data_IF_530859755091
#
_entry.id   IF_530859755091
#
_cell.length_a   1.000
_cell.length_b   1.000
_cell.length_c   1.000
_cell.angle_alpha   90.00
_cell.angle_beta   90.00
_cell.angle_gamma   90.00
#
_symmetry.space_group_name_H-M   'P 1'
#
loop_
_entity.id
_entity.type
_entity.pdbx_description
1 polymer ?
#
# COMPACT_ATOMS: atom_id res chain seq x y z
N UNK A 1 -4.42 39.16 28.47
CA UNK A 1 -4.35 37.84 28.62
C UNK A 1 -3.47 37.61 27.23
N UNK A 2 -2.49 36.58 26.84
CA UNK A 2 -2.16 36.55 25.64
C UNK A 2 -2.53 35.51 25.42
N UNK A 3 -3.13 35.52 23.91
CA UNK A 3 -3.70 34.43 23.18
C UNK A 3 -3.00 33.49 23.32
N UNK A 4 -3.65 32.60 24.04
CA UNK A 4 -3.34 30.62 24.10
C UNK A 4 -2.81 30.29 23.06
N UNK A 5 -1.60 30.33 22.75
CA UNK A 5 -0.89 29.66 21.28
C UNK A 5 -1.77 28.70 20.89
N UNK A 6 -1.85 28.66 19.86
CA UNK A 6 -3.15 27.43 19.16
C UNK A 6 -1.99 25.61 19.47
N UNK A 7 -2.39 24.75 19.98
CA UNK A 7 -1.94 23.47 20.15
C UNK A 7 -2.07 22.95 18.94
N UNK A 8 -1.20 22.16 18.21
CA UNK A 8 -1.28 21.56 17.14
C UNK A 8 -0.43 20.04 16.74
N UNK A 9 -1.08 18.76 16.80
CA UNK A 9 -0.22 17.90 16.82
C UNK A 9 -0.38 17.49 14.99
N UNK A 10 0.87 16.36 14.79
CA UNK A 10 0.33 16.03 13.41
C UNK A 10 -0.12 14.19 13.77
N UNK A 11 -1.17 13.77 12.67
CA UNK A 11 -1.68 12.00 13.03
C UNK A 11 -1.75 11.27 11.54
N UNK A 12 -0.47 10.18 11.79
CA UNK A 12 -0.58 9.47 10.76
C UNK A 12 -1.77 8.14 11.00
N UNK A 13 -2.13 8.56 9.58
CA UNK A 13 -3.01 7.02 9.16
C UNK A 13 -3.03 6.88 7.64
N UNK A 14 -4.04 5.97 7.50
CA UNK A 14 -4.20 5.00 6.25
C UNK A 14 -2.96 4.48 5.61
N UNK A 15 -2.13 4.64 4.17
CA UNK A 15 -1.07 3.47 3.47
C UNK A 15 0.60 4.03 3.54
N UNK A 16 1.12 3.48 4.32
CA UNK A 16 2.44 3.81 4.82
C UNK A 16 3.03 4.58 2.97
N UNK A 17 3.82 5.31 3.17
CA UNK A 17 4.92 6.08 2.05
C UNK A 17 3.80 6.77 0.88
N UNK A 18 2.13 6.65 1.28
CA UNK A 18 0.86 7.04 0.42
C UNK A 18 -0.09 8.56 1.28
N UNK A 19 0.14 7.99 2.81
CA UNK A 19 -0.68 8.87 3.41
C UNK A 19 0.08 10.21 4.28
N UNK A 20 -0.09 11.44 4.22
CA UNK A 20 1.26 12.38 4.87
C UNK A 20 0.13 12.40 5.81
N UNK A 21 0.70 12.91 7.07
CA UNK A 21 0.43 13.28 8.28
C UNK A 21 -0.23 14.25 8.42
N UNK A 22 -1.55 14.44 8.83
CA UNK A 22 -2.40 15.62 9.06
C UNK A 22 -2.31 16.31 10.73
N UNK A 23 -2.89 17.39 10.16
CA UNK A 23 -2.72 18.60 11.55
C UNK A 23 -3.98 18.56 12.09
N UNK A 24 -3.82 18.38 13.51
CA UNK A 24 -5.43 18.49 14.19
C UNK A 24 -5.06 19.66 15.57
N UNK A 25 -6.17 20.37 16.36
CA UNK A 25 -6.23 21.36 16.78
C UNK A 25 -6.52 20.52 17.98
N UNK A 26 -5.63 20.51 19.28
CA UNK A 26 -5.71 19.53 20.46
C UNK A 26 -6.85 21.08 21.63
N UNK A 27 -6.62 22.14 21.47
CA UNK A 27 -7.46 23.10 21.77
C UNK A 27 -9.11 22.82 22.20
N UNK A 28 -9.25 21.39 22.11
CA UNK A 28 -10.93 21.04 22.12
C UNK A 28 -10.74 19.49 23.36
N UNK A 29 -12.08 19.27 23.94
CA UNK A 29 -12.08 17.86 24.67
C UNK A 29 -11.77 16.71 23.72
N UNK A 30 -11.13 15.53 24.50
CA UNK A 30 -10.58 14.35 24.25
C UNK A 30 -11.76 13.92 23.46
N UNK A 31 -12.90 13.95 23.43
CA UNK A 31 -13.76 12.91 22.89
C UNK A 31 -14.47 14.35 21.29
N UNK A 32 -14.27 15.32 21.45
CA UNK A 32 -14.35 16.46 19.90
C UNK A 32 -13.41 16.19 19.40
N UNK A 33 -12.07 15.69 19.98
CA UNK A 33 -10.64 15.81 18.99
C UNK A 33 -10.85 14.03 18.08
N UNK A 34 -11.01 13.40 18.88
CA UNK A 34 -11.04 11.82 18.51
C UNK A 34 -12.62 11.69 17.08
N UNK A 35 -13.91 12.52 17.82
CA UNK A 35 -14.32 12.30 16.70
C UNK A 35 -13.92 13.09 15.41
N UNK A 36 -13.04 13.84 15.27
CA UNK A 36 -12.44 14.80 14.02
C UNK A 36 -11.51 13.93 13.45
N UNK A 37 -10.53 13.45 14.58
CA UNK A 37 -9.40 12.43 13.38
C UNK A 37 -10.58 11.21 13.33
N UNK A 38 -11.68 10.20 13.57
CA UNK A 38 -12.58 9.18 13.49
C UNK A 38 -12.54 9.55 11.83
N UNK A 39 -13.70 10.31 11.47
CA UNK A 39 -14.65 11.20 10.17
C UNK A 39 -13.16 11.23 9.17
N UNK A 40 -12.05 12.01 9.56
CA UNK A 40 -10.94 11.95 8.36
C UNK A 40 -10.24 10.74 8.17
N UNK A 41 -9.91 9.98 9.17
CA UNK A 41 -9.28 8.54 8.93
C UNK A 41 -10.04 7.73 8.04
N UNK A 42 -11.27 7.59 8.94
CA UNK A 42 -12.76 7.02 7.94
C UNK A 42 -12.82 7.06 6.51
N UNK A 43 -13.11 8.86 6.42
CA UNK A 43 -13.17 9.23 5.14
C UNK A 43 -11.75 9.07 4.36
N UNK A 44 -10.60 9.40 4.65
CA UNK A 44 -8.94 9.49 4.19
C UNK A 44 -9.15 8.05 3.71
N UNK A 45 -9.02 6.98 4.44
CA UNK A 45 -8.97 5.40 4.07
C UNK A 45 -9.38 4.53 3.37
N UNK A 46 -10.84 5.32 3.14
CA UNK A 46 -12.01 4.85 1.89
C UNK A 46 -11.89 5.22 0.87
N UNK A 47 -11.19 6.78 0.43
CA UNK A 47 -11.08 7.41 -0.57
C UNK A 47 -9.56 6.66 -1.12
N UNK A 48 -8.25 6.81 -0.14
CA UNK A 48 -7.47 5.58 -0.59
C UNK A 48 -7.76 4.29 -1.46
N UNK A 49 -8.56 3.62 -0.55
CA UNK A 49 -9.00 2.11 -0.96
C UNK A 49 -9.61 2.26 -2.35
N UNK A 50 -10.90 3.16 -2.79
CA UNK A 50 -10.91 3.02 -3.83
C UNK A 50 -10.17 3.60 -4.99
N UNK A 51 -9.19 4.46 -4.91
CA UNK A 51 -7.79 4.62 -5.95
C UNK A 51 -6.93 3.08 -5.95
N UNK A 52 -6.69 2.84 -4.55
CA UNK A 52 -6.01 1.71 -5.13
C UNK A 52 -6.42 0.54 -5.25
N UNK A 53 -8.08 -0.22 -5.28
CA UNK A 53 -8.46 -1.05 -5.86
C UNK A 53 -8.68 -0.91 -7.09
N UNK A 54 -8.77 0.51 -7.72
CA UNK A 54 -8.82 0.39 -8.85
C UNK A 54 -8.00 0.61 -9.95
N UNK A 55 -6.59 1.15 -9.32
CA UNK A 55 -5.17 0.89 -9.67
C UNK A 55 -4.80 -0.78 -9.88
N UNK A 56 -4.81 -1.59 -9.17
CA UNK A 56 -4.32 -2.49 -8.41
C UNK A 56 -5.19 -3.87 -9.16
N UNK A 57 -6.64 -3.79 -9.40
CA UNK A 57 -7.78 -4.02 -10.80
C UNK A 57 -7.22 -4.44 -12.08
N UNK A 58 -6.54 -2.49 -12.58
CA UNK A 58 -5.96 -2.96 -14.03
C UNK A 58 -4.92 -3.57 -13.87
N UNK A 59 -3.69 -2.86 -13.01
CA UNK A 59 -2.49 -4.06 -13.10
C UNK A 59 -2.91 -5.59 -12.73
N UNK A 60 -3.62 -6.05 -12.37
CA UNK A 60 -4.28 -7.25 -12.08
C UNK A 60 -4.60 -7.98 -13.59
N UNK A 61 -5.47 -7.13 -14.33
CA UNK A 61 -6.32 -7.76 -15.18
C UNK A 61 -4.79 -7.75 -16.69
N UNK A 62 -4.12 -6.46 -16.32
CA UNK A 62 -2.95 -6.48 -17.27
C UNK A 62 -2.36 -8.05 -17.03
N UNK A 63 -1.96 -8.38 -16.26
CA UNK A 63 -1.07 -9.52 -15.99
C UNK A 63 -1.60 -10.72 -16.19
N UNK A 64 -3.14 -10.91 -15.85
CA UNK A 64 -3.57 -11.76 -16.56
C UNK A 64 -3.92 -12.07 -18.27
N UNK A 65 -4.14 -11.01 -19.08
CA UNK A 65 -3.91 -10.82 -20.19
C UNK A 65 -2.61 -11.23 -20.55
N UNK A 66 -1.64 -10.92 -20.32
CA UNK A 66 -0.04 -10.97 -20.51
C UNK A 66 -0.02 -12.95 -20.31
N UNK A 67 -0.21 -13.52 -19.31
CA UNK A 67 -0.26 -14.68 -19.15
C UNK A 67 -1.30 -15.48 -20.16
N UNK A 68 -2.01 -15.47 -20.27
CA UNK A 68 -3.20 -15.92 -21.31
C UNK A 68 -2.38 -15.84 -22.31
N UNK A 69 -2.02 -14.62 -22.64
CA UNK A 69 -1.64 -14.40 -24.31
C UNK A 69 -0.25 -15.55 -24.60
N UNK A 70 0.66 -15.96 -23.23
CA UNK A 70 1.44 -16.94 -23.60
C UNK A 70 1.61 -18.19 -23.56
N UNK A 71 0.60 -18.90 -22.70
CA UNK A 71 0.00 -20.21 -22.51
C UNK A 71 -0.68 -20.87 -24.17
N UNK A 72 0.37 -21.94 -24.57
CA UNK A 72 -0.50 -22.50 -25.74
C UNK A 72 -1.41 -23.03 -25.51
N UNK A 73 -2.56 -22.21 -25.60
CA UNK A 73 -3.49 -23.52 -25.59
C UNK A 73 -5.13 -22.85 -25.51
N UNK A 74 -5.44 -21.78 -25.61
CA UNK A 74 -7.00 -21.52 -25.86
C UNK A 74 -7.41 -21.46 -27.12
N UNK A 75 -8.23 -22.25 -28.03
CA UNK A 75 -8.47 -22.21 -29.11
C UNK A 75 -8.84 -21.03 -29.85
N UNK A 76 -8.90 -20.90 -30.48
CA UNK A 76 -9.77 -20.32 -31.87
C UNK A 76 -10.61 -21.17 -31.93
N UNK A 77 -11.82 -20.81 -32.95
CA UNK A 77 -13.14 -21.45 -32.81
C UNK A 77 -12.55 -21.90 -34.06
N UNK A 78 -12.40 -23.17 -34.30
CA UNK A 78 -12.29 -23.79 -35.92
C UNK A 78 -12.98 -23.29 -36.88
N UNK A 79 -12.51 -22.49 -37.81
CA UNK A 79 -13.43 -22.09 -39.22
C UNK A 79 -13.64 -23.60 -39.95
N UNK A 80 -14.28 -24.22 -39.41
CA UNK A 80 -15.11 -25.24 -40.66
C UNK A 80 -15.43 -24.70 -41.99
N UNK A 81 -14.74 -24.79 -43.09
CA UNK A 81 -15.05 -24.07 -43.78
C UNK A 81 -14.04 -24.82 -45.22
N UNK A 82 -14.17 -25.93 -45.67
CA UNK A 82 -13.48 -26.84 -46.70
C UNK A 82 -13.74 -25.89 -48.11
N UNK A 83 -12.29 -26.04 -48.43
CA UNK A 83 -11.58 -26.22 -49.78
C UNK A 83 -10.48 -26.41 -50.25
N UNK A 84 -10.33 -27.62 -50.72
CA UNK A 84 -9.02 -28.02 -51.69
C UNK A 84 -8.24 -26.94 -52.09
N UNK A 85 -6.80 -27.26 -52.01
CA UNK A 85 -5.33 -27.07 -52.82
C UNK A 85 -4.21 -27.59 -52.30
N UNK A 86 -3.81 -29.05 -52.79
CA UNK A 86 -2.77 -28.60 -54.01
C UNK A 86 -1.33 -28.41 -52.99
N UNK A 87 -0.60 -29.79 -53.59
CA UNK A 87 0.83 -29.98 -52.68
C UNK A 87 1.77 -29.09 -52.90
N UNK A 88 2.86 -29.23 -51.96
CA UNK A 88 3.98 -29.10 -51.77
C UNK A 88 4.46 -29.53 -50.53
N UNK A 89 5.47 -30.23 -49.79
CA UNK A 89 6.21 -30.45 -49.12
C UNK A 89 7.21 -29.03 -48.79
N UNK A 90 6.96 -28.25 -47.56
CA UNK A 90 8.67 -27.64 -47.16
C UNK A 90 8.68 -28.00 -46.05
N UNK A 91 10.10 -28.08 -46.13
CA UNK A 91 10.44 -28.61 -44.95
C UNK A 91 10.68 -27.81 -43.85
N UNK A 92 10.22 -28.04 -42.55
CA UNK A 92 10.45 -27.09 -41.49
C UNK A 92 11.47 -27.48 -40.83
N UNK A 93 12.52 -26.52 -41.27
CA UNK A 93 14.34 -26.34 -40.09
C UNK A 93 13.70 -25.54 -39.21
N UNK A 94 13.87 -26.52 -38.20
CA UNK A 94 14.12 -26.24 -36.70
C UNK A 94 14.54 -25.49 -36.21
N UNK A 95 14.54 -24.50 -36.19
CA UNK A 95 15.88 -23.34 -35.43
C UNK A 95 15.12 -23.56 -33.92
N UNK A 96 15.56 -24.82 -33.15
CA UNK A 96 15.63 -23.95 -31.58
C UNK A 96 16.88 -23.23 -31.46
N UNK A 97 16.52 -21.95 -30.86
CA UNK A 97 17.38 -20.85 -30.42
C UNK A 97 16.07 -20.52 -29.62
N UNK A 98 17.05 -20.46 -27.70
CA UNK A 98 16.29 -19.79 -26.80
C UNK A 98 14.82 -19.88 -25.96
N UNK A 99 14.48 -21.06 -25.73
CA UNK A 99 13.73 -21.26 -24.38
C UNK A 99 13.75 -20.63 -23.42
N UNK A 100 14.61 -20.30 -22.72
CA UNK A 100 14.69 -20.15 -21.55
C UNK A 100 14.22 -18.16 -20.97
N UNK A 101 14.23 -17.59 -21.95
CA UNK A 101 13.84 -16.02 -21.60
C UNK A 101 12.15 -16.08 -21.37
N UNK A 102 11.46 -17.00 -22.19
CA UNK A 102 9.54 -16.81 -21.52
C UNK A 102 9.42 -17.25 -20.75
N UNK A 103 10.16 -18.51 -19.84
CA UNK A 103 10.06 -19.35 -18.40
C UNK A 103 10.32 -18.01 -17.60
N UNK A 104 11.40 -17.30 -17.39
CA UNK A 104 11.53 -16.55 -16.38
C UNK A 104 10.34 -15.13 -16.27
N UNK A 105 9.94 -14.80 -17.78
CA UNK A 105 9.20 -13.36 -17.61
C UNK A 105 7.73 -14.72 -17.20
N UNK A 106 7.39 -15.43 -17.38
CA UNK A 106 6.00 -15.76 -17.17
C UNK A 106 6.04 -15.86 -15.42
N UNK A 107 7.32 -16.92 -14.90
CA UNK A 107 7.31 -16.63 -13.50
C UNK A 107 7.14 -15.79 -12.84
N UNK A 108 7.91 -14.29 -13.65
CA UNK A 108 7.90 -12.85 -12.61
C UNK A 108 6.59 -12.16 -12.53
N UNK A 109 6.06 -12.84 -14.21
CA UNK A 109 4.54 -12.58 -14.31
C UNK A 109 3.25 -13.08 -13.28
N UNK A 110 3.66 -14.25 -12.45
CA UNK A 110 2.93 -15.03 -11.72
C UNK A 110 2.86 -14.30 -10.36
N UNK A 111 4.61 -14.02 -10.22
CA UNK A 111 4.87 -13.66 -8.94
C UNK A 111 4.27 -12.18 -8.86
N UNK A 112 4.60 -11.57 -9.67
CA UNK A 112 3.41 -9.71 -9.67
C UNK A 112 1.83 -10.07 -9.50
N UNK A 113 1.44 -10.99 -10.49
CA UNK A 113 0.40 -11.11 -9.89
C UNK A 113 -0.04 -11.64 -8.54
N UNK A 114 0.81 -12.47 -7.98
CA UNK A 114 0.25 -12.78 -6.63
C UNK A 114 0.63 -11.97 -5.39
N UNK A 115 1.68 -11.04 -5.19
CA UNK A 115 1.64 -9.74 -4.66
C UNK A 115 0.49 -8.88 -5.20
N UNK A 116 0.11 -8.23 -6.14
CA UNK A 116 -1.31 -7.21 -6.64
C UNK A 116 -2.13 -8.05 -5.82
N UNK A 117 -2.71 -9.82 -5.88
CA UNK A 117 -3.70 -10.00 -5.21
C UNK A 117 -3.27 -9.77 -3.97
N UNK A 118 -2.44 -10.31 -2.79
CA UNK A 118 -2.00 -9.92 -1.94
C UNK A 118 -2.15 -8.41 -1.13
N UNK A 119 -1.89 -7.52 -1.74
CA UNK A 119 -2.16 -5.73 -1.87
C UNK A 119 -3.65 -5.65 -2.11
N UNK A 120 -4.44 -5.98 -2.89
CA UNK A 120 -5.86 -6.26 -3.09
C UNK A 120 -6.35 -6.73 -1.75
N UNK A 121 -6.14 -7.64 -0.70
CA UNK A 121 -6.31 -8.18 0.38
C UNK A 121 -6.25 -6.98 1.44
N UNK A 122 -5.05 -6.51 1.67
CA UNK A 122 -4.52 -5.43 2.54
C UNK A 122 -5.45 -4.25 1.92
N UNK A 123 -6.09 -3.93 1.11
CA UNK A 123 -6.81 -3.03 0.31
C UNK A 123 -8.21 -3.15 0.97
N UNK A 124 -8.57 -4.22 0.71
CA UNK A 124 -10.04 -4.84 1.04
C UNK A 124 -10.22 -4.77 3.48
N UNK A 125 -9.41 -5.33 3.53
CA UNK A 125 -9.06 -4.96 5.00
C UNK A 125 -9.13 -3.83 5.64
N UNK A 126 -8.32 -2.95 4.92
CA UNK A 126 -8.55 -1.07 5.23
C UNK A 126 -9.72 -1.29 5.17
N UNK A 127 -10.47 -1.24 3.83
CA UNK A 127 -11.54 -0.59 3.47
C UNK A 127 -12.71 -1.55 4.26
N UNK A 128 -12.65 -2.43 5.16
CA UNK A 128 -13.70 -3.09 5.98
C UNK A 128 -13.52 -2.34 7.34
N UNK A 129 -12.43 -1.83 7.40
CA UNK A 129 -12.24 -1.01 9.05
C UNK A 129 -12.66 -0.13 9.18
N UNK A 130 -12.10 0.94 7.67
CA UNK A 130 -13.08 1.96 7.48
C UNK A 130 -13.89 2.23 7.43
N UNK A 131 -15.19 1.03 7.39
CA UNK A 131 -16.58 0.26 6.95
C UNK A 131 -16.73 0.96 9.34
N UNK A 132 -16.29 0.15 9.78
CA UNK A 132 -16.63 0.01 11.03
C UNK A 132 -16.41 0.91 11.79
N UNK A 133 -15.34 2.02 11.36
CA UNK A 133 -14.97 3.22 11.88
C UNK A 133 -16.59 4.25 11.57
N UNK A 134 -17.25 3.78 10.26
CA UNK A 134 -17.90 5.01 10.20
C UNK A 134 -19.62 4.59 11.10
N UNK A 135 -19.75 3.16 10.65
CA UNK A 135 -20.73 2.35 11.70
C UNK A 135 -20.75 2.57 12.94
N UNK A 136 -19.31 3.25 13.73
CA UNK A 136 -19.10 3.45 14.73
C UNK A 136 -18.96 1.78 15.80
N UNK A 137 -18.74 0.61 15.04
CA UNK A 137 -18.21 -0.78 16.01
C UNK A 137 -17.20 -0.22 16.28
N UNK A 138 -16.08 0.20 15.64
CA UNK A 138 -14.79 0.50 15.81
C UNK A 138 -14.42 2.37 16.51
N UNK A 139 -13.58 2.29 17.70
CA UNK A 139 -13.51 3.99 17.93
C UNK A 139 -12.03 3.85 17.61
N UNK A 140 -11.63 5.27 17.47
CA UNK A 140 -10.58 6.23 17.56
C UNK A 140 -9.78 6.02 18.59
N UNK A 141 -8.54 5.99 18.33
CA UNK A 141 -7.65 6.79 19.72
C UNK A 141 -5.82 7.15 19.11
N UNK A 142 -5.35 7.78 19.55
CA UNK A 142 -4.28 8.17 19.20
C UNK A 142 -3.03 7.49 19.88
N UNK A 143 -2.25 6.32 19.14
CA UNK A 143 -0.63 5.71 19.89
C UNK A 143 0.46 6.88 19.65
N UNK A 144 1.50 7.32 20.53
CA UNK A 144 2.90 7.67 20.39
C UNK A 144 3.31 7.36 19.57
N UNK A 145 4.81 7.31 19.44
CA UNK A 145 5.77 7.22 18.45
C UNK A 145 6.46 5.63 18.78
N UNK A 146 6.01 5.34 20.17
CA UNK A 146 6.45 4.25 20.81
C UNK A 146 5.12 2.80 20.46
N UNK A 147 4.07 3.40 19.73
CA UNK A 147 3.11 2.67 19.51
C UNK A 147 1.96 2.31 20.68
N UNK A 148 2.52 3.26 21.55
CA UNK A 148 1.95 3.50 23.18
C UNK A 148 0.54 4.24 22.71
N UNK A 149 -0.60 3.73 23.22
CA UNK A 149 -1.89 3.86 23.22
C UNK A 149 -2.28 4.98 24.67
N UNK A 150 -2.75 6.80 23.94
CA UNK A 150 -2.81 7.43 24.75
C UNK A 150 -3.90 7.70 25.61
N UNK A 151 -4.75 6.51 25.30
CA UNK A 151 -6.12 6.51 26.16
C UNK A 151 -7.27 7.60 25.86
N UNK A 152 -7.05 8.48 25.22
CA UNK A 152 -8.29 9.62 24.91
C UNK A 152 -9.58 9.43 24.86
N UNK A 153 -10.40 8.13 24.75
CA UNK A 153 -11.20 7.72 24.97
C UNK A 153 -11.41 7.74 26.52
N UNK A 154 -10.99 7.16 27.17
CA UNK A 154 -11.11 7.07 28.66
C UNK A 154 -10.86 9.27 29.56
N UNK A 155 -9.83 9.74 28.80
CA UNK A 155 -10.50 10.55 28.86
C UNK A 155 -11.48 11.84 28.98
N UNK A 156 -12.14 11.54 27.82
CA UNK A 156 -13.35 12.05 27.01
C UNK A 156 -13.77 13.60 27.29
N UNK A 157 -13.86 13.97 28.31
CA UNK A 157 -14.20 15.32 28.78
C UNK A 157 -12.59 16.05 28.95
N UNK A 158 -11.72 15.70 29.19
CA UNK A 158 -10.17 15.92 29.38
C UNK A 158 -10.09 17.10 27.75
N UNK A 159 -9.14 18.01 28.41
CA UNK A 159 -8.43 18.94 27.40
C UNK A 159 -7.78 18.38 26.69
N UNK A 160 -7.72 18.19 25.21
CA UNK A 160 -6.64 17.21 24.80
C UNK A 160 -5.55 17.77 25.00
N UNK A 161 -4.84 19.07 25.27
CA UNK A 161 -3.63 19.49 25.42
C UNK A 161 -3.42 19.13 26.85
N UNK A 162 -3.97 18.46 27.62
CA UNK A 162 -3.28 17.82 28.45
C UNK A 162 -2.28 16.46 28.36
N UNK A 163 -2.53 16.12 27.25
CA UNK A 163 -2.30 14.81 27.14
C UNK A 163 -1.77 14.79 25.97
N UNK A 164 -1.96 15.38 24.65
CA UNK A 164 -1.63 15.70 23.44
C UNK A 164 -0.20 16.65 23.15
N UNK A 165 1.00 16.26 23.25
CA UNK A 165 1.96 17.52 23.41
C UNK A 165 2.10 17.81 22.10
N UNK A 166 2.33 19.51 21.54
CA UNK A 166 2.85 20.39 20.72
C UNK A 166 3.89 20.15 19.99
N UNK A 167 3.38 19.74 18.21
CA UNK A 167 4.22 19.62 17.58
C UNK A 167 4.72 17.76 17.53
N UNK A 168 4.26 17.15 18.33
CA UNK A 168 4.39 15.67 18.29
C UNK A 168 3.58 14.82 17.10
N UNK A 169 4.08 13.96 16.81
CA UNK A 169 3.50 13.18 15.88
C UNK A 169 2.99 11.91 16.71
N UNK A 170 1.75 11.09 16.15
CA UNK A 170 0.82 10.70 16.88
C UNK A 170 0.53 9.46 15.47
N UNK A 171 0.40 8.12 15.83
CA UNK A 171 -0.82 7.33 14.39
C UNK A 171 -2.24 6.82 15.21
N UNK A 172 -2.94 7.07 14.61
CA UNK A 172 -4.16 6.71 14.19
C UNK A 172 -4.53 5.42 14.87
N UNK A 173 -5.41 4.87 15.68
CA UNK A 173 -5.11 3.27 16.38
C UNK A 173 -6.72 3.36 16.52
N UNK A 174 -7.74 1.98 15.61
CA UNK A 174 -8.97 1.35 15.91
C UNK A 174 -8.92 0.88 17.13
N UNK A 175 -9.88 1.39 17.57
CA UNK A 175 -9.92 0.53 19.40
C UNK A 175 -11.04 -0.10 19.03
N UNK A 176 -11.36 -1.50 19.29
CA UNK A 176 -12.70 -2.62 19.54
C UNK A 176 -12.06 -3.03 21.16
N UNK A 177 -13.92 -3.04 21.48
CA UNK A 177 -13.91 -3.67 22.93
C UNK A 177 -14.89 -4.78 23.01
N UNK A 178 -14.20 -5.88 23.34
CA UNK A 178 -14.84 -7.24 23.42
C UNK A 178 -16.09 -7.75 24.25
N UNK A 179 -16.64 -8.36 24.30
CA UNK A 179 -17.61 -8.79 24.94
C UNK A 179 -17.37 -9.00 26.65
N UNK A 180 -15.84 -8.56 27.48
CA UNK A 180 -15.29 -8.98 28.37
C UNK A 180 -14.74 -7.32 28.63
N UNK A 181 -15.06 -6.63 27.90
CA UNK A 181 -14.43 -5.30 28.07
C UNK A 181 -12.92 -4.72 27.81
N UNK A 182 -11.91 -5.92 27.43
CA UNK A 182 -11.01 -5.41 27.02
C UNK A 182 -10.29 -4.73 26.08
N UNK A 183 -9.39 -4.19 24.98
CA UNK A 183 -9.63 -2.94 24.64
C UNK A 183 -8.43 -3.68 23.50
N UNK A 184 -8.83 -4.24 22.09
CA UNK A 184 -8.10 -4.41 20.87
C UNK A 184 -7.79 -3.52 20.09
N UNK A 185 -6.72 -3.62 19.95
CA UNK A 185 -5.82 -2.04 19.10
C UNK A 185 -4.95 -2.78 17.79
N UNK A 186 -5.97 -1.96 16.81
CA UNK A 186 -5.61 -2.16 15.54
C UNK A 186 -4.90 -0.87 14.80
N UNK A 187 -3.36 -0.66 14.24
CA UNK A 187 -2.88 0.10 13.70
C UNK A 187 -3.92 0.70 12.40
N UNK A 188 -4.10 2.05 12.34
CA UNK A 188 -4.81 2.78 10.90
C UNK A 188 -3.49 2.75 10.13
N UNK A 189 -2.16 2.37 10.12
CA UNK A 189 -1.52 2.56 9.04
C UNK A 189 -1.32 1.00 8.36
N UNK A 190 -1.84 0.85 7.29
CA UNK A 190 -1.63 -0.04 6.09
C UNK A 190 -0.51 -0.02 5.17
N UNK A 191 0.45 -1.46 5.39
CA UNK A 191 1.51 -1.46 4.63
C UNK A 191 1.06 -2.23 2.87
N UNK A 192 1.68 -1.71 1.72
CA UNK A 192 1.38 -2.21 0.42
C UNK A 192 2.71 -2.75 0.60
N UNK A 193 3.52 -3.72 0.26
CA UNK A 193 4.48 -4.17 -0.14
C UNK A 193 4.84 -3.92 -1.65
N UNK A 194 5.72 -3.52 -1.87
CA UNK A 194 5.46 -2.72 -3.44
C UNK A 194 6.54 -4.66 -4.04
N UNK A 195 5.40 -5.26 -5.21
CA UNK A 195 6.41 -5.91 -6.07
C UNK A 195 7.82 -5.14 -6.81
N UNK A 196 8.98 -5.21 -5.80
CA UNK A 196 9.55 -4.48 -7.06
C UNK A 196 11.06 -5.89 -7.83
N UNK A 197 10.55 -5.97 -9.31
CA UNK A 197 11.38 -6.06 -9.98
C UNK A 197 12.80 -5.65 -9.82
N UNK A 198 13.57 -5.62 -8.50
CA UNK A 198 14.61 -5.46 -9.02
C UNK A 198 15.83 -5.71 -9.80
N UNK A 199 15.65 -4.79 -10.55
CA UNK A 199 16.64 -5.10 -12.08
C UNK A 199 17.65 -4.63 -11.96
N UNK A 200 18.56 -5.50 -11.16
CA UNK A 200 19.98 -5.48 -10.41
C UNK A 200 20.65 -4.51 -11.10
N UNK A 201 20.73 -3.46 -10.93
CA UNK A 201 21.91 -2.18 -10.90
C UNK A 201 23.26 -3.04 -11.32
N UNK A 202 23.83 -3.41 -11.95
CA UNK A 202 24.81 -4.06 -12.10
C UNK A 202 26.48 -2.75 -11.40
N UNK A 203 26.41 -3.33 -10.35
CA UNK A 203 28.17 -3.66 -9.69
C UNK A 203 28.49 -2.39 -10.08
N UNK A 204 29.07 -1.34 -9.26
CA UNK A 204 30.08 -0.55 -8.84
C UNK A 204 31.39 -0.97 -9.83
N UNK A 205 31.48 -0.08 -11.06
CA UNK A 205 32.70 -0.24 -11.65
C UNK A 205 33.95 0.54 -10.75
N UNK A 206 35.07 0.17 -10.71
CA UNK A 206 36.27 0.48 -9.45
C UNK A 206 36.63 1.58 -9.88
N UNK A 207 37.31 2.66 -8.89
CA UNK A 207 37.68 3.96 -9.23
C UNK A 207 39.12 3.28 -9.34
N UNK A 208 39.69 3.79 -10.76
CA UNK A 208 40.79 4.17 -11.39
C UNK A 208 41.82 5.09 -10.67
N UNK A 209 42.63 4.88 -10.20
CA UNK A 209 43.60 5.85 -9.44
C UNK A 209 44.71 5.43 -10.32
N UNK A 210 45.38 6.48 -11.00
CA UNK A 210 46.41 6.62 -10.96
C UNK A 210 46.91 7.98 -11.77
N UNK A 211 47.28 9.16 -10.83
CA UNK A 211 49.07 9.59 -10.99
C UNK A 211 49.27 10.69 -12.04
N UNK A 212 50.08 11.87 -12.03
CA UNK A 212 51.32 12.38 -11.48
C UNK A 212 50.99 13.35 -11.21
N UNK A 213 51.71 14.09 -10.48
CA UNK A 213 52.38 15.34 -9.98
C UNK A 213 53.04 16.50 -11.08
N UNK A 214 52.98 17.72 -10.43
CA UNK A 214 54.07 18.53 -10.11
C UNK A 214 54.41 19.61 -9.66
N UNK A 215 55.32 19.90 -8.86
CA UNK A 215 55.17 20.68 -7.49
C UNK A 215 56.05 21.84 -8.24
N UNK A 216 55.88 23.41 -7.55
CA UNK A 216 57.08 23.96 -7.14
C UNK A 216 57.16 25.45 -6.13
N UNK A 217 57.36 25.23 -4.96
CA UNK A 217 57.45 26.38 -4.68
C UNK A 217 57.22 28.00 -4.48
#
# INVERSE_FOLDING_TARGET
>A
MPPSAASFFWVKYGFENTTPPKMYNANVSCAVLLSFVKNQCAKGIEDLCKQKNIQLSIELDALNRMLQARLPGSGRPGTAGSRKASSRPVTPTIHTAGTAPIDEEITEALAKKAATEEQLEVVAAASKLAKELIAGTMLVDLADDHGTRLKLIEANDARATTIVKHRAHFTAVAVSTDDKGVHHVVPLVFKLIKSTPEVAAPTSRPGSAAAKSKATT
#
